data_IF_734911524865
#
_entry.id   IF_734911524865
#
_cell.length_a   1.000
_cell.length_b   1.000
_cell.length_c   1.000
_cell.angle_alpha   90.00
_cell.angle_beta   90.00
_cell.angle_gamma   90.00
#
_symmetry.space_group_name_H-M   'P 1'
#
loop_
_entity.id
_entity.type
_entity.pdbx_description
1 polymer ?
#
# COMPACT_ATOMS: atom_id res chain seq x y z
N UNK A 1 65.75 24.25 8.13
CA UNK A 1 64.05 24.64 7.45
C UNK A 1 63.85 23.13 7.23
N UNK A 2 63.31 22.69 8.11
CA UNK A 2 61.81 21.33 8.02
C UNK A 2 60.70 22.48 7.24
N UNK A 3 60.02 21.57 6.18
CA UNK A 3 59.27 21.66 5.19
C UNK A 3 58.21 20.91 6.00
N UNK A 4 57.31 20.99 6.50
CA UNK A 4 55.82 20.67 7.04
C UNK A 4 55.01 20.76 6.04
N UNK A 5 55.15 20.03 4.88
CA UNK A 5 54.01 19.97 4.10
C UNK A 5 52.74 19.53 4.67
N UNK A 6 51.81 20.21 4.96
CA UNK A 6 50.64 20.16 5.10
C UNK A 6 50.02 19.50 4.41
N UNK A 7 50.03 18.22 4.31
CA UNK A 7 49.11 17.13 3.67
C UNK A 7 47.56 17.40 4.46
N UNK A 8 46.69 18.02 4.58
CA UNK A 8 45.40 18.30 4.46
C UNK A 8 45.01 17.30 3.45
N UNK A 9 44.88 16.08 4.13
CA UNK A 9 43.45 15.11 3.47
C UNK A 9 42.50 16.21 3.77
N UNK A 10 41.86 16.39 2.80
CA UNK A 10 40.48 16.75 2.46
C UNK A 10 39.43 15.46 3.18
N UNK A 11 39.05 15.14 4.39
CA UNK A 11 38.27 14.84 4.69
C UNK A 11 36.59 15.15 3.89
N UNK A 12 36.80 13.71 2.95
CA UNK A 12 35.37 13.83 2.07
C UNK A 12 34.70 14.18 3.20
N UNK A 13 33.68 15.28 3.71
CA UNK A 13 32.24 15.12 4.69
C UNK A 13 31.82 13.96 4.48
N UNK A 14 31.93 12.76 5.14
CA UNK A 14 30.97 11.75 4.93
C UNK A 14 29.93 11.76 4.36
N UNK A 15 30.10 11.04 3.56
CA UNK A 15 29.03 10.95 2.26
C UNK A 15 27.92 11.48 2.61
N UNK A 16 27.47 12.51 2.76
CA UNK A 16 25.66 13.38 3.19
C UNK A 16 24.74 12.55 3.07
N UNK A 17 23.93 11.81 3.19
CA UNK A 17 23.13 10.95 3.51
C UNK A 17 22.05 11.68 2.41
N UNK A 18 22.01 11.31 1.47
CA UNK A 18 21.00 11.60 0.86
C UNK A 18 19.40 11.78 1.74
N UNK A 19 18.82 12.60 2.23
CA UNK A 19 17.35 12.57 2.79
C UNK A 19 16.15 12.94 2.13
N UNK A 20 15.24 11.22 2.00
CA UNK A 20 14.13 11.93 0.95
C UNK A 20 13.41 12.87 1.46
N UNK A 21 12.86 13.75 0.48
CA UNK A 21 12.04 15.21 1.10
C UNK A 21 11.08 14.65 1.57
N UNK A 22 10.57 15.02 2.46
CA UNK A 22 9.06 15.27 3.40
C UNK A 22 7.76 15.06 2.19
N UNK A 23 7.75 16.22 1.52
CA UNK A 23 6.91 16.05 0.10
C UNK A 23 6.47 14.51 -0.49
N UNK A 24 7.78 14.19 -0.63
CA UNK A 24 8.06 12.64 -1.26
C UNK A 24 7.55 11.52 -0.68
N UNK A 25 7.89 11.57 0.77
CA UNK A 25 7.39 10.70 1.89
C UNK A 25 6.06 10.44 1.90
N UNK A 26 5.90 11.38 2.26
CA UNK A 26 3.88 11.80 2.01
C UNK A 26 3.18 11.52 0.90
N UNK A 27 3.98 11.64 -0.68
CA UNK A 27 2.54 10.79 -1.19
C UNK A 27 3.12 9.34 -1.63
N UNK A 28 4.38 9.59 -1.31
CA UNK A 28 4.69 7.55 -1.03
C UNK A 28 3.35 6.80 -0.40
N UNK A 29 3.49 7.45 1.11
CA UNK A 29 2.45 6.83 1.51
C UNK A 29 1.07 6.95 1.41
N UNK A 30 0.57 7.85 0.70
CA UNK A 30 -0.70 8.18 0.22
C UNK A 30 -1.21 7.37 -0.88
N UNK A 31 -0.21 7.11 -1.98
CA UNK A 31 -0.15 6.63 -2.95
C UNK A 31 0.11 5.15 -2.62
N UNK A 32 0.25 4.29 -1.67
CA UNK A 32 0.77 3.21 -1.46
C UNK A 32 -0.63 2.80 -0.72
N UNK A 33 -1.28 3.58 0.05
CA UNK A 33 -2.75 3.36 0.78
C UNK A 33 -3.47 2.95 -0.44
N UNK A 34 -3.98 4.09 -0.81
CA UNK A 34 -4.80 4.31 -2.11
C UNK A 34 -4.51 3.11 -3.18
N UNK A 35 -3.45 2.39 -3.71
CA UNK A 35 -2.97 1.71 -4.30
C UNK A 35 -3.54 0.41 -3.93
N UNK A 36 -3.88 -0.06 -2.32
CA UNK A 36 -3.91 -1.36 -2.04
C UNK A 36 -5.27 -1.28 -1.52
N UNK A 37 -5.88 -0.57 -1.38
CA UNK A 37 -7.95 -0.36 -1.29
C UNK A 37 -7.83 -0.46 -2.93
N UNK A 38 -7.31 -0.15 -4.10
CA UNK A 38 -8.29 0.13 -5.42
C UNK A 38 -8.57 -1.16 -5.60
N UNK A 39 -9.90 -1.18 -6.31
CA UNK A 39 -10.58 -2.94 -6.53
C UNK A 39 -9.80 -3.03 -8.27
N UNK A 40 -8.84 -2.42 -8.86
CA UNK A 40 -8.42 -2.80 -10.14
C UNK A 40 -6.90 -3.26 -10.21
N UNK A 41 -6.50 -3.08 -8.72
CA UNK A 41 -4.76 -4.20 -8.48
C UNK A 41 -5.01 -5.37 -8.76
N UNK A 42 -4.43 -5.91 -9.87
CA UNK A 42 -4.52 -7.40 -9.85
C UNK A 42 -3.51 -8.36 -8.97
N UNK A 43 -2.74 -7.87 -8.30
CA UNK A 43 -1.79 -8.26 -7.85
C UNK A 43 -1.09 -7.19 -6.44
N UNK A 44 -0.87 -8.01 -5.00
CA UNK A 44 -0.83 -7.72 -3.55
C UNK A 44 0.90 -7.73 -3.70
N UNK A 45 1.60 -8.62 -4.57
CA UNK A 45 2.68 -8.88 -4.05
C UNK A 45 3.38 -9.25 -5.32
N UNK A 46 3.09 -8.90 -6.77
CA UNK A 46 3.76 -8.71 -7.66
C UNK A 46 5.57 -8.53 -7.75
N UNK A 47 6.48 -9.11 -7.99
CA UNK A 47 7.42 -8.84 -8.68
C UNK A 47 7.95 -8.22 -9.10
N UNK A 48 9.23 -6.85 -8.45
CA UNK A 48 9.16 -6.00 -9.04
C UNK A 48 9.21 -5.12 -10.77
N UNK A 49 9.65 -6.82 -11.12
CA UNK A 49 9.45 -6.78 -12.58
C UNK A 49 8.22 -6.91 -13.81
N UNK A 50 7.30 -7.29 -12.54
CA UNK A 50 6.01 -7.22 -13.46
C UNK A 50 5.34 -5.90 -13.93
N UNK A 51 4.91 -5.44 -14.88
CA UNK A 51 3.96 -4.30 -15.64
C UNK A 51 3.19 -3.58 -14.36
N UNK A 52 2.59 -4.50 -13.74
CA UNK A 52 1.34 -4.16 -13.45
C UNK A 52 1.80 -4.58 -11.24
N UNK A 53 2.81 -4.36 -10.98
CA UNK A 53 3.30 -4.71 -9.91
C UNK A 53 3.13 -3.43 -9.32
N UNK A 54 2.56 -3.37 -7.49
CA UNK A 54 2.19 -2.57 -6.98
C UNK A 54 3.35 -1.29 -6.83
N UNK A 55 4.64 -1.91 -6.82
CA UNK A 55 5.56 -0.99 -6.80
C UNK A 55 5.93 -0.15 -8.28
N UNK A 56 5.28 -0.75 -9.35
CA UNK A 56 6.08 0.01 -10.46
C UNK A 56 4.83 0.98 -10.93
N UNK A 57 3.77 0.50 -10.33
CA UNK A 57 2.05 1.64 -10.16
C UNK A 57 2.78 2.99 -9.50
N UNK A 58 3.18 2.65 -8.01
CA UNK A 58 3.41 3.85 -7.42
C UNK A 58 4.94 4.84 -7.72
N UNK A 59 5.54 4.00 -8.55
CA UNK A 59 6.87 4.36 -9.21
C UNK A 59 6.35 5.89 -10.56
N UNK A 60 5.60 4.60 -11.23
CA UNK A 60 4.91 5.67 -12.14
C UNK A 60 3.95 6.66 -12.32
N UNK A 61 3.50 7.00 -11.32
CA UNK A 61 2.89 7.71 -10.47
C UNK A 61 3.72 8.90 -10.09
N UNK A 62 4.62 8.72 -9.69
CA UNK A 62 5.66 9.83 -8.56
C UNK A 62 6.72 10.32 -10.17
N UNK A 63 6.94 9.12 -11.62
CA UNK A 63 7.41 9.80 -12.07
C UNK A 63 6.41 11.06 -13.14
N UNK A 64 5.12 10.77 -12.89
CA UNK A 64 4.34 12.03 -13.78
C UNK A 64 4.09 12.96 -12.72
N UNK A 65 4.94 13.13 -11.46
CA UNK A 65 4.85 14.45 -10.88
C UNK A 65 6.15 14.73 -10.03
N UNK A 66 7.29 15.26 -11.26
CA UNK A 66 8.59 15.49 -10.82
C UNK A 66 8.81 16.91 -9.67
N UNK A 67 7.70 17.72 -9.23
CA UNK A 67 7.27 18.58 -8.39
C UNK A 67 6.90 18.25 -7.07
N UNK A 68 6.64 16.68 -6.88
CA UNK A 68 6.78 16.25 -5.16
C UNK A 68 8.47 16.04 -5.04
N UNK A 69 9.25 15.84 -5.71
CA UNK A 69 10.76 16.06 -5.25
C UNK A 69 11.61 14.38 -5.99
N UNK A 70 10.37 13.67 -6.77
CA UNK A 70 10.80 12.65 -7.42
C UNK A 70 11.20 13.45 -9.31
N UNK A 71 12.15 13.71 -9.42
CA UNK A 71 12.99 14.68 -10.23
C UNK A 71 13.50 13.50 -11.33
N UNK A 72 14.50 14.01 -12.39
CA UNK A 72 14.96 13.00 -13.46
C UNK A 72 16.04 13.05 -12.65
N UNK A 73 16.86 13.89 -12.78
CA UNK A 73 17.61 13.77 -11.27
C UNK A 73 18.24 12.75 -10.25
N UNK A 74 17.01 13.12 -9.71
CA UNK A 74 17.13 11.26 -8.51
C UNK A 74 16.77 10.08 -8.68
N UNK A 75 16.16 9.85 -10.41
CA UNK A 75 15.51 8.86 -11.39
C UNK A 75 17.02 8.40 -11.61
N UNK A 76 17.91 9.21 -12.31
CA UNK A 76 18.90 9.13 -12.81
C UNK A 76 20.13 8.59 -11.58
N UNK A 77 20.20 8.73 -10.52
CA UNK A 77 21.03 8.85 -9.39
C UNK A 77 20.08 7.42 -8.99
N UNK A 78 21.69 6.18 -9.04
CA UNK A 78 21.03 4.45 -8.51
C UNK A 78 21.12 4.80 -7.06
N UNK A 79 22.02 5.76 -6.49
CA UNK A 79 21.51 5.25 -4.41
C UNK A 79 20.22 6.16 -3.97
N UNK A 80 19.59 7.49 -4.84
CA UNK A 80 18.96 8.47 -4.70
C UNK A 80 17.23 7.56 -4.90
N UNK A 81 17.34 6.82 -6.34
CA UNK A 81 16.48 5.96 -6.51
C UNK A 81 16.26 4.72 -6.16
N UNK A 82 17.12 3.94 -5.34
CA UNK A 82 17.23 2.83 -4.82
C UNK A 82 16.95 3.30 -3.23
N UNK A 83 16.54 4.02 -2.74
CA UNK A 83 16.31 4.70 -1.73
C UNK A 83 14.50 5.14 -1.71
N UNK A 84 14.40 5.72 -2.81
CA UNK A 84 13.04 5.93 -2.84
C UNK A 84 12.14 4.52 -3.46
N UNK A 85 12.39 3.48 -4.02
CA UNK A 85 12.22 1.93 -4.56
C UNK A 85 12.17 1.64 -2.79
N UNK A 86 12.97 1.48 -2.49
CA UNK A 86 12.91 0.53 -0.72
C UNK A 86 12.17 1.79 0.16
N UNK A 87 11.60 2.47 0.05
CA UNK A 87 10.95 3.38 0.94
C UNK A 87 9.37 2.92 0.53
N UNK A 88 9.25 2.56 -0.72
CA UNK A 88 8.17 2.48 -1.95
C UNK A 88 8.10 1.13 -1.03
N UNK A 89 8.56 -0.20 -1.19
CA UNK A 89 8.81 -1.61 -0.63
C UNK A 89 8.56 -1.39 0.85
N UNK A 90 9.01 -0.83 1.57
CA UNK A 90 8.52 -0.35 2.88
C UNK A 90 6.94 -0.12 3.40
N UNK A 91 6.36 0.75 3.05
CA UNK A 91 5.55 1.32 3.02
C UNK A 91 4.34 0.17 2.17
N UNK A 92 4.80 -0.18 1.39
CA UNK A 92 3.49 -1.48 1.01
C UNK A 92 3.70 -2.39 1.79
N UNK A 93 4.57 -3.08 2.45
CA UNK A 93 5.00 -3.86 3.65
C UNK A 93 3.78 -3.17 4.56
N UNK A 94 3.88 -2.64 4.82
CA UNK A 94 3.62 -1.95 6.35
C UNK A 94 1.88 -1.53 6.38
N UNK A 95 1.60 -1.03 5.25
CA UNK A 95 0.34 -0.95 5.11
C UNK A 95 -0.74 -2.62 4.32
N UNK A 96 -0.21 -3.26 4.12
CA UNK A 96 -0.52 -4.31 3.72
C UNK A 96 -0.66 -4.96 5.27
N UNK A 97 0.18 -5.02 6.54
CA UNK A 97 0.41 -5.36 7.24
C UNK A 97 -0.96 -4.90 7.89
N UNK A 98 -1.23 -3.32 8.12
CA UNK A 98 -2.42 -2.60 8.79
C UNK A 98 -3.63 -3.30 7.90
N UNK A 99 -3.93 -3.35 6.60
CA UNK A 99 -4.78 -3.83 6.24
C UNK A 99 -5.39 -5.18 6.45
N UNK A 100 -4.42 -5.96 7.05
CA UNK A 100 -5.14 -7.32 6.99
C UNK A 100 -4.80 -7.58 8.89
N UNK A 101 -4.19 -6.56 9.83
CA UNK A 101 -4.91 -5.94 11.41
C UNK A 101 -6.51 -5.79 11.41
N UNK A 102 -6.88 -5.11 10.75
CA UNK A 102 -8.01 -4.41 10.18
C UNK A 102 -9.48 -5.51 10.45
N UNK A 103 -8.85 -6.13 8.86
CA UNK A 103 -10.11 -7.31 8.50
C UNK A 103 -9.65 -8.31 9.56
N UNK A 104 -8.69 -8.73 10.34
CA UNK A 104 -8.99 -9.46 11.29
C UNK A 104 -9.86 -9.10 12.44
N UNK A 105 -9.43 -7.91 12.89
CA UNK A 105 -10.31 -7.39 13.81
C UNK A 105 -11.85 -7.30 13.86
N UNK A 106 -12.35 -7.28 12.00
CA UNK A 106 -13.18 -7.18 11.90
C UNK A 106 -14.06 -8.47 11.96
N UNK A 107 -13.60 -9.51 12.04
CA UNK A 107 -14.08 -10.91 12.46
C UNK A 107 -14.82 -11.06 13.64
N UNK A 108 -14.56 -10.49 14.54
CA UNK A 108 -15.02 -10.52 16.08
C UNK A 108 -14.45 -11.67 16.55
N UNK A 109 -14.88 -11.79 17.51
CA UNK A 109 -14.04 -12.91 18.89
C UNK A 109 -14.95 -14.49 18.22
N UNK A 110 -15.85 -14.64 17.62
CA UNK A 110 -16.57 -15.65 17.11
C UNK A 110 -15.65 -16.43 16.32
N UNK A 111 -14.99 -15.59 14.85
CA UNK A 111 -14.76 -15.58 13.81
C UNK A 111 -12.82 -16.14 14.56
N UNK A 112 -12.60 -15.69 15.50
CA UNK A 112 -11.23 -15.98 15.78
C UNK A 112 -11.03 -17.63 17.08
N UNK A 113 -12.31 -17.71 16.94
CA UNK A 113 -12.86 -18.64 18.22
C UNK A 113 -12.60 -20.20 17.67
N UNK A 114 -13.58 -20.16 16.28
CA UNK A 114 -13.69 -21.33 15.32
C UNK A 114 -12.27 -22.10 15.12
N UNK A 115 -10.75 -21.10 15.28
CA UNK A 115 -9.70 -21.12 14.44
C UNK A 115 -8.95 -22.11 15.51
N UNK A 116 -9.31 -21.87 16.61
CA UNK A 116 -8.23 -22.18 17.87
C UNK A 116 -9.49 -23.08 19.03
N UNK A 117 -9.52 -24.37 18.23
CA UNK A 117 -10.45 -25.41 19.38
C UNK A 117 -9.55 -25.27 20.13
N UNK A 118 -10.62 -24.90 21.67
CA UNK A 118 -11.35 -25.05 23.08
C UNK A 118 -10.08 -24.91 23.96
N UNK A 119 -8.83 -24.55 23.32
CA UNK A 119 -7.71 -24.83 24.03
C UNK A 119 -6.66 -23.68 24.17
N UNK A 120 -7.21 -22.85 25.21
CA UNK A 120 -6.49 -21.65 25.85
C UNK A 120 -6.92 -21.74 27.19
N UNK A 121 -5.63 -22.22 28.36
CA UNK A 121 -5.51 -22.37 29.17
C UNK A 121 -5.22 -20.43 29.64
N UNK A 122 -5.95 -20.13 30.41
CA UNK A 122 -5.18 -18.87 31.03
C UNK A 122 -3.69 -18.41 31.50
N UNK A 123 -3.44 -18.11 30.34
CA UNK A 123 -1.84 -17.32 30.54
C UNK A 123 -1.63 -15.78 30.15
N UNK A 124 -1.70 -14.87 31.66
CA UNK A 124 -0.79 -13.67 32.15
C UNK A 124 -1.11 -12.20 31.36
N UNK A 125 -1.35 -11.83 32.39
CA UNK A 125 -1.31 -10.06 32.25
C UNK A 125 -0.03 -9.33 31.90
N UNK A 126 0.19 -8.83 30.94
CA UNK A 126 0.82 -7.62 30.68
C UNK A 126 -0.21 -7.07 30.51
N UNK A 127 0.28 -5.02 30.84
CA UNK A 127 -0.61 -4.09 30.72
C UNK A 127 -0.46 -3.73 28.73
N UNK A 128 -1.19 -4.21 28.39
CA UNK A 128 -2.00 -4.33 26.79
C UNK A 128 -2.60 -2.82 26.53
N UNK A 129 -2.17 -1.92 26.06
CA UNK A 129 -2.59 -0.77 25.01
C UNK A 129 -3.97 -1.23 24.92
N UNK A 130 -4.78 -0.66 25.37
CA UNK A 130 -6.57 -0.58 24.69
C UNK A 130 -6.63 -0.98 23.56
N UNK A 131 -6.33 -1.61 22.77
CA UNK A 131 -7.00 -2.34 21.57
C UNK A 131 -8.39 -1.96 21.66
N UNK A 132 -9.89 -1.82 20.87
CA UNK A 132 -10.94 -1.56 21.11
C UNK A 132 -11.04 -3.14 20.94
N UNK A 133 -11.86 -3.55 21.61
CA UNK A 133 -12.85 -4.88 21.57
C UNK A 133 -13.13 -5.29 20.32
N UNK A 134 -13.08 -6.65 19.84
CA UNK A 134 -13.32 -7.24 18.51
C UNK A 134 -14.80 -6.95 18.16
N UNK A 135 -15.29 -5.66 17.35
CA UNK A 135 -16.89 -6.11 17.17
C UNK A 135 -16.53 -6.71 15.51
N UNK A 136 -17.28 -7.59 15.31
CA UNK A 136 -18.18 -8.11 14.10
C UNK A 136 -18.58 -6.34 13.29
N UNK A 137 -17.32 -6.10 12.68
CA UNK A 137 -18.21 -5.06 11.26
C UNK A 137 -18.54 -5.54 10.18
N UNK A 138 -19.43 -4.50 9.40
CA UNK A 138 -20.28 -5.12 8.42
C UNK A 138 -19.22 -4.66 7.33
N UNK A 139 -19.37 -4.81 6.03
CA UNK A 139 -18.30 -4.40 4.81
C UNK A 139 -18.34 -2.87 4.74
N UNK A 140 -19.06 -2.24 4.54
CA UNK A 140 -19.69 -0.58 4.62
C UNK A 140 -18.45 0.00 6.34
N UNK A 141 -18.78 -0.57 7.19
CA UNK A 141 -18.13 -0.02 8.19
C UNK A 141 -16.64 -0.51 8.14
N UNK A 142 -16.47 -1.61 7.88
CA UNK A 142 -14.80 -2.05 7.93
C UNK A 142 -13.74 -1.19 6.72
N UNK A 143 -14.42 -0.75 5.33
CA UNK A 143 -14.35 0.11 4.81
C UNK A 143 -13.70 1.34 4.97
N UNK A 144 -15.27 1.62 5.99
CA UNK A 144 -14.80 3.38 6.57
C UNK A 144 -13.62 3.10 7.71
N UNK A 145 -13.21 2.06 8.34
CA UNK A 145 -12.75 1.87 9.50
C UNK A 145 -11.18 1.44 8.62
N UNK A 146 -10.89 1.34 7.28
CA UNK A 146 -9.78 0.81 6.37
C UNK A 146 -9.21 2.74 6.32
N UNK A 147 -10.14 3.16 5.72
CA UNK A 147 -10.12 4.97 5.20
C UNK A 147 -9.41 5.76 6.11
N UNK A 148 -10.34 5.12 7.88
CA UNK A 148 -10.16 6.11 8.75
C UNK A 148 -8.49 5.89 8.98
N UNK A 149 -7.92 5.08 8.86
CA UNK A 149 -6.45 4.84 9.25
C UNK A 149 -5.72 5.62 8.49
N UNK A 150 -6.26 5.92 7.52
CA UNK A 150 -5.02 6.98 6.36
C UNK A 150 -5.91 8.24 5.97
N UNK A 151 -6.75 9.12 6.93
CA UNK A 151 -7.71 10.43 6.71
C UNK A 151 -7.33 11.26 5.82
N UNK A 152 -5.53 11.77 5.49
CA UNK A 152 -5.11 12.02 4.38
C UNK A 152 -5.30 11.85 2.96
N UNK A 153 -5.79 10.66 2.90
CA UNK A 153 -6.15 9.77 1.45
C UNK A 153 -7.31 10.23 0.70
N UNK A 154 -8.25 10.64 1.33
CA UNK A 154 -9.59 10.87 1.02
C UNK A 154 -10.19 9.84 0.50
N UNK A 155 -10.51 8.60 0.88
CA UNK A 155 -10.99 7.39 -0.21
C UNK A 155 -12.17 8.02 -0.37
N UNK A 156 -12.76 7.33 -1.54
CA UNK A 156 -14.32 7.35 -1.56
C UNK A 156 -14.50 5.80 -1.33
N UNK A 157 -15.74 5.36 -0.77
CA UNK A 157 -15.90 4.27 -0.19
C UNK A 157 -16.48 4.04 -1.72
N UNK A 158 -16.63 2.77 -2.32
CA UNK A 158 -17.49 2.68 -3.43
C UNK A 158 -17.79 1.32 -3.48
N UNK A 159 -19.02 0.87 -4.20
CA UNK A 159 -19.20 -0.74 -4.29
C UNK A 159 -18.30 -1.52 -4.52
N UNK A 160 -17.40 -1.06 -5.68
CA UNK A 160 -16.04 -1.67 -5.68
C UNK A 160 -15.20 -2.32 -5.05
N UNK A 161 -14.99 -1.06 -4.15
CA UNK A 161 -13.71 -1.17 -2.94
C UNK A 161 -14.42 -2.29 -2.06
N UNK A 162 -15.75 -1.87 -1.51
CA UNK A 162 -16.24 -3.00 -0.62
C UNK A 162 -16.19 -4.27 -1.24
N UNK A 163 -16.47 -4.73 -2.31
CA UNK A 163 -16.33 -5.87 -2.54
C UNK A 163 -14.96 -6.30 -2.57
N UNK A 164 -13.59 -5.37 -2.99
CA UNK A 164 -12.95 -6.06 -2.53
C UNK A 164 -12.26 -6.33 -1.42
N UNK A 165 -12.61 -5.66 -0.61
CA UNK A 165 -12.89 -5.26 1.09
C UNK A 165 -13.86 -6.68 1.91
N UNK A 166 -14.66 -7.26 1.11
CA UNK A 166 -15.63 -8.73 1.40
C UNK A 166 -14.95 -9.70 1.01
N UNK A 167 -14.07 -9.49 -0.24
CA UNK A 167 -13.00 -10.67 -0.95
C UNK A 167 -11.91 -10.85 -0.36
N UNK A 168 -11.23 -9.60 0.44
CA UNK A 168 -10.02 -10.09 1.24
C UNK A 168 -10.19 -10.66 2.50
N UNK A 169 -11.57 -10.12 3.01
CA UNK A 169 -11.59 -10.92 4.68
C UNK A 169 -12.64 -12.26 4.49
N UNK A 170 -13.02 -13.00 3.33
CA UNK A 170 -13.59 -13.96 3.17
C UNK A 170 -12.48 -14.82 2.68
N UNK A 171 -11.08 -14.65 1.83
CA UNK A 171 -10.18 -15.30 1.84
C UNK A 171 -9.37 -15.23 2.93
N UNK A 172 -9.36 -14.42 4.24
CA UNK A 172 -8.80 -14.47 5.78
C UNK A 172 -9.56 -15.15 6.73
N UNK A 173 -11.04 -15.64 6.77
CA UNK A 173 -11.08 -16.58 7.37
C UNK A 173 -11.38 -17.65 6.67
N UNK A 174 -11.09 -18.37 5.08
CA UNK A 174 -11.18 -19.20 4.84
C UNK A 174 -9.24 -20.03 5.18
N UNK A 175 -8.82 -18.96 5.23
CA UNK A 175 -7.12 -19.47 5.49
C UNK A 175 -7.52 -19.84 7.11
N UNK A 176 -8.04 -19.06 8.39
CA UNK A 176 -8.29 -19.50 9.34
C UNK A 176 -8.97 -20.67 9.75
N UNK A 177 -9.98 -20.59 9.13
CA UNK A 177 -10.77 -22.33 9.08
C UNK A 177 -10.01 -23.49 8.42
N UNK A 178 -8.76 -22.74 8.01
CA UNK A 178 -8.37 -24.11 7.51
C UNK A 178 -6.63 -24.15 7.50
N UNK A 179 -5.98 -24.24 8.03
CA UNK A 179 -4.90 -23.41 8.46
C UNK A 179 -4.02 -24.19 7.12
N UNK A 180 -4.27 -25.59 6.75
CA UNK A 180 -3.67 -26.40 5.80
C UNK A 180 -3.21 -25.94 4.72
N UNK A 181 -4.37 -24.60 4.41
CA UNK A 181 -4.15 -23.89 2.74
C UNK A 181 -3.46 -22.72 3.06
N UNK A 182 -2.74 -22.04 4.22
CA UNK A 182 -1.43 -21.03 4.08
C UNK A 182 0.15 -21.38 3.31
N UNK A 183 -0.48 -20.61 1.95
CA UNK A 183 0.55 -21.17 1.11
C UNK A 183 2.43 -20.79 1.80
N UNK A 184 3.06 -21.48 1.06
CA UNK A 184 4.71 -20.38 1.20
C UNK A 184 4.74 -19.24 0.66
N UNK A 185 4.44 -18.07 1.67
CA UNK A 185 4.41 -16.53 1.34
C UNK A 185 3.37 -16.13 2.04
N UNK A 186 2.58 -16.43 2.86
CA UNK A 186 1.43 -16.42 3.63
C UNK A 186 -0.17 -15.80 3.01
N UNK A 187 -0.61 -14.97 3.71
CA UNK A 187 -1.92 -14.49 3.35
C UNK A 187 -1.90 -13.72 1.65
N UNK A 188 -1.23 -12.71 1.48
CA UNK A 188 -1.18 -12.25 0.67
C UNK A 188 -0.66 -12.71 -0.43
N UNK A 189 0.24 -14.05 -0.79
CA UNK A 189 0.23 -15.25 -1.40
C UNK A 189 -0.80 -15.77 -2.00
N UNK A 190 -1.52 -15.85 -1.07
CA UNK A 190 -3.35 -16.77 -0.71
C UNK A 190 -3.96 -15.84 -1.90
N UNK A 191 -4.29 -14.76 -1.28
CA UNK A 191 -5.33 -13.55 -1.50
C UNK A 191 -4.50 -13.46 -3.70
N UNK A 192 -3.62 -13.13 -3.98
CA UNK A 192 -2.55 -13.53 -5.27
C UNK A 192 -3.30 -14.70 -6.00
N UNK A 193 -2.98 -15.68 -5.66
CA UNK A 193 -3.08 -16.53 -6.04
C UNK A 193 -5.07 -17.14 -6.64
N UNK A 194 -5.65 -16.82 -5.46
CA UNK A 194 -7.58 -16.64 -5.76
C UNK A 194 -7.73 -15.38 -7.01
N UNK A 195 -6.56 -14.19 -6.55
CA UNK A 195 -7.24 -12.98 -7.93
C UNK A 195 -6.80 -14.07 -9.06
N UNK A 196 -5.26 -14.51 -8.97
CA UNK A 196 -4.92 -15.18 -10.53
C UNK A 196 -5.85 -16.53 -11.25
N UNK A 197 -6.68 -16.70 -10.51
CA UNK A 197 -7.45 -17.62 -10.55
C UNK A 197 -8.59 -16.75 -11.10
N UNK A 198 -9.12 -15.49 -10.73
CA UNK A 198 -10.80 -14.98 -10.93
C UNK A 198 -10.30 -13.84 -12.31
N UNK A 199 -8.81 -13.84 -12.43
CA UNK A 199 -8.59 -12.81 -13.42
C UNK A 199 -7.98 -13.70 -14.98
N UNK A 200 -8.27 -14.78 -14.76
CA UNK A 200 -8.09 -15.87 -15.75
C UNK A 200 -9.38 -16.12 -16.22
N UNK A 201 -10.11 -15.60 -17.51
CA UNK A 201 -10.99 -15.78 -18.71
C UNK A 201 -10.69 -17.29 -18.72
N UNK A 202 -11.91 -17.77 -19.28
CA UNK A 202 -12.18 -19.20 -19.84
C UNK A 202 -10.94 -19.61 -20.94
N UNK A 203 -10.33 -18.47 -21.48
CA UNK A 203 -9.61 -18.97 -22.24
C UNK A 203 -7.98 -18.52 -21.93
N UNK A 204 -7.67 -18.63 -20.69
CA UNK A 204 -6.53 -18.63 -19.91
C UNK A 204 -6.02 -17.62 -20.06
N UNK A 205 -6.37 -16.18 -21.07
CA UNK A 205 -5.55 -14.70 -21.22
C UNK A 205 -6.33 -14.29 -19.64
N UNK A 206 -5.54 -13.32 -18.93
CA UNK A 206 -5.51 -12.03 -18.03
C UNK A 206 -6.87 -11.62 -18.89
N UNK A 207 -8.03 -11.54 -18.03
CA UNK A 207 -9.09 -10.53 -18.62
C UNK A 207 -8.15 -9.48 -18.68
N UNK A 208 -8.42 -8.55 -19.86
CA UNK A 208 -8.13 -7.24 -19.80
C UNK A 208 -8.16 -6.60 -18.76
N UNK A 209 -7.05 -6.16 -17.69
CA UNK A 209 -7.31 -5.12 -16.94
C UNK A 209 -7.02 -3.57 -17.75
N UNK A 210 -8.55 -3.12 -18.01
CA UNK A 210 -8.28 -1.83 -18.89
C UNK A 210 -7.18 -1.11 -17.67
N UNK A 211 -6.29 -1.24 -18.42
CA UNK A 211 -5.16 0.01 -17.23
C UNK A 211 -5.66 1.32 -18.36
N UNK A 212 -6.26 1.82 -17.82
CA UNK A 212 -6.76 2.90 -18.50
C UNK A 212 -5.33 4.48 -19.07
N UNK A 213 -5.02 4.40 -20.45
CA UNK A 213 -4.43 5.03 -20.70
C UNK A 213 -3.29 4.50 -21.48
N UNK A 214 -3.57 3.42 -22.25
CA UNK A 214 -3.10 2.74 -23.82
C UNK A 214 -3.87 2.50 -24.70
N UNK A 215 -5.17 2.88 -24.91
CA UNK A 215 -6.15 2.70 -26.03
C UNK A 215 -7.10 4.45 -26.28
N UNK A 216 -6.34 4.99 -27.68
CA UNK A 216 -7.05 6.52 -27.44
C UNK A 216 -8.50 6.13 -27.48
N UNK A 217 -9.58 5.67 -26.97
CA UNK A 217 -10.76 4.93 -27.03
C UNK A 217 -11.83 5.59 -25.62
N UNK A 218 -12.61 6.58 -25.78
CA UNK A 218 -13.19 6.60 -24.57
C UNK A 218 -13.87 6.36 -23.41
N UNK A 219 -12.93 6.94 -22.24
CA UNK A 219 -14.01 7.41 -20.74
C UNK A 219 -15.32 6.86 -20.58
N UNK A 220 -14.73 5.71 -19.55
CA UNK A 220 -15.55 5.27 -18.53
C UNK A 220 -14.74 4.77 -17.36
N UNK A 221 -14.73 5.39 -16.11
CA UNK A 221 -13.53 4.76 -14.87
C UNK A 221 -12.29 4.80 -14.62
N UNK A 222 -12.05 5.94 -15.04
CA UNK A 222 -10.40 6.35 -14.16
C UNK A 222 -10.98 7.39 -12.82
N UNK A 223 -12.22 7.42 -12.64
CA UNK A 223 -12.49 8.49 -11.47
C UNK A 223 -11.68 8.29 -10.42
N UNK A 224 -11.08 7.32 -10.01
CA UNK A 224 -10.72 7.09 -8.62
C UNK A 224 -9.24 7.81 -8.23
N UNK A 225 -8.26 7.25 -9.01
CA UNK A 225 -6.72 6.94 -9.02
C UNK A 225 -6.72 8.43 -9.86
N UNK A 226 -7.52 8.87 -11.18
CA UNK A 226 -7.07 10.31 -11.97
C UNK A 226 -7.55 11.25 -10.84
N UNK A 227 -8.53 11.17 -10.77
CA UNK A 227 -9.21 12.26 -10.26
C UNK A 227 -8.18 12.28 -8.69
N UNK A 228 -7.62 11.72 -8.20
CA UNK A 228 -6.83 11.70 -7.03
C UNK A 228 -5.18 12.63 -7.78
N UNK A 229 -4.67 12.13 -8.67
CA UNK A 229 -3.99 12.51 -9.56
C UNK A 229 -4.61 13.97 -9.80
N UNK A 230 -5.24 14.23 -10.73
CA UNK A 230 -6.11 15.48 -11.20
C UNK A 230 -6.31 16.75 -9.90
N UNK A 231 -7.19 15.66 -8.81
CA UNK A 231 -7.35 16.94 -7.77
C UNK A 231 -6.06 17.69 -7.31
N UNK A 232 -4.83 16.99 -7.26
CA UNK A 232 -3.25 17.17 -6.99
C UNK A 232 -3.10 18.40 -7.80
N UNK A 233 -3.17 18.08 -8.77
CA UNK A 233 -2.62 19.08 -10.22
C UNK A 233 -3.45 20.09 -10.35
N UNK A 234 -4.45 20.33 -9.78
CA UNK A 234 -5.77 21.47 -10.40
C UNK A 234 -5.58 22.66 -9.21
N UNK A 235 -4.46 22.27 -8.17
CA UNK A 235 -4.07 23.18 -7.28
C UNK A 235 -5.42 24.16 -6.28
N UNK A 236 -6.61 22.92 -6.17
CA UNK A 236 -7.47 23.24 -5.26
C UNK A 236 -7.50 22.58 -3.97
N UNK A 237 -5.96 22.79 -3.46
CA UNK A 237 -5.91 22.72 -1.97
C UNK A 237 -5.90 24.03 -1.31
N UNK A 238 -7.18 24.66 -0.63
CA UNK A 238 -7.42 25.88 0.14
C UNK A 238 -5.80 25.34 1.14
N UNK A 239 -4.71 25.93 1.11
CA UNK A 239 -3.93 25.50 2.52
C UNK A 239 -4.93 26.88 2.81
N UNK A 240 -5.55 26.37 4.20
CA UNK A 240 -5.54 27.06 5.03
C UNK A 240 -4.39 27.62 5.63
N UNK A 241 -3.45 28.40 5.31
CA UNK A 241 -2.14 28.83 6.40
C UNK A 241 -2.87 30.22 6.75
N UNK A 242 -4.00 30.01 7.84
CA UNK A 242 -3.51 31.34 8.41
C UNK A 242 -4.20 31.31 10.00
N UNK A 243 -3.91 31.85 10.83
CA UNK A 243 -3.69 31.89 12.16
C UNK A 243 -3.50 30.11 13.56
N UNK A 244 -2.70 30.77 13.77
CA UNK A 244 -1.71 30.55 14.99
C UNK A 244 0.09 31.14 15.20
#
# INVERSE_FOLDING_TARGET
MLKIEEHLEAIQPADAQWDLPRTLKDKIDHYTFALLLSPVLPFYLAKNTAPLGPIKLVMGILEKHPLWGFTKEVKGDKYKFDIVVKRVQTRLTDRRAELKEVITLSLGPEGLSEAHGEQMGTVSKAPKKKTPDPVQLDVVELCKALAAKHAATHVIISLEMCARVAFLRKLLLEMIKNPQLEPTGGYWAFVDAQLSIILKDDQGKYGRTIIPGQDGAAAADISCTQNIANRAASGTFVDDEDDY
#
